data_IF_987285417416
#
_entry.id   IF_987285417416
#
_cell.length_a   1.000
_cell.length_b   1.000
_cell.length_c   1.000
_cell.angle_alpha   90.00
_cell.angle_beta   90.00
_cell.angle_gamma   90.00
#
_symmetry.space_group_name_H-M   'P 1'
#
loop_
_entity.id
_entity.type
_entity.pdbx_description
1 polymer ?
#
# COMPACT_ATOMS: atom_id res chain seq x y z
N UNK A 1 -24.37 -0.51 -3.43
CA UNK A 1 -25.67 0.53 -2.92
C UNK A 1 -26.64 0.84 -3.74
N UNK A 2 -26.78 1.22 -5.09
CA UNK A 2 -27.68 1.87 -6.06
C UNK A 2 -28.77 0.55 -6.33
N UNK A 3 -28.56 -0.26 -6.23
CA UNK A 3 -29.04 -2.02 -6.73
C UNK A 3 -29.46 -2.58 -5.68
N UNK A 4 -29.38 -2.17 -4.54
CA UNK A 4 -29.73 -2.67 -2.81
C UNK A 4 -31.66 -1.48 -2.87
N UNK A 5 -30.92 -0.62 -3.13
CA UNK A 5 -31.94 0.96 -2.87
C UNK A 5 -33.36 0.64 -3.71
N UNK A 6 -33.12 0.42 -5.47
CA UNK A 6 -34.08 -0.25 -6.25
C UNK A 6 -34.71 -1.73 -5.75
N UNK A 7 -34.20 -2.77 -5.10
CA UNK A 7 -34.90 -4.21 -4.83
C UNK A 7 -35.50 -3.79 -3.24
N UNK A 8 -34.59 -3.13 -2.28
CA UNK A 8 -35.16 -2.96 -0.86
C UNK A 8 -35.65 -1.51 0.02
N UNK A 9 -36.14 -0.82 -1.18
CA UNK A 9 -36.12 0.68 -0.67
C UNK A 9 -35.14 1.46 -0.53
N UNK A 10 -35.75 2.48 0.21
CA UNK A 10 -34.96 3.92 0.77
C UNK A 10 -34.17 3.24 2.26
N UNK A 11 -33.18 3.46 2.20
CA UNK A 11 -32.66 3.03 3.46
C UNK A 11 -31.41 4.10 3.68
N UNK A 12 -31.35 4.68 4.79
CA UNK A 12 -30.06 5.66 5.00
C UNK A 12 -28.78 4.77 5.51
N UNK A 13 -27.76 4.79 4.80
CA UNK A 13 -26.36 4.49 4.96
C UNK A 13 -25.63 5.71 5.77
N UNK A 14 -24.51 5.33 6.30
CA UNK A 14 -23.48 5.81 7.34
C UNK A 14 -22.15 5.40 6.46
N UNK A 15 -21.10 6.09 6.09
CA UNK A 15 -19.72 5.82 6.01
C UNK A 15 -18.57 6.38 7.49
N UNK A 16 -18.34 5.24 7.63
CA UNK A 16 -17.00 6.04 8.26
C UNK A 16 -15.94 5.22 8.10
N UNK A 17 -14.45 5.99 8.15
CA UNK A 17 -13.03 5.29 7.32
C UNK A 17 -12.27 5.38 9.01
N UNK A 18 -11.77 4.66 9.33
CA UNK A 18 -10.76 4.39 10.34
C UNK A 18 -9.60 5.00 10.58
N UNK A 19 -9.00 5.09 9.07
CA UNK A 19 -8.18 5.85 8.34
C UNK A 19 -8.15 7.53 8.71
N UNK A 20 -9.07 7.95 8.34
CA UNK A 20 -9.72 9.42 8.35
C UNK A 20 -10.19 9.70 9.59
N UNK A 21 -11.11 8.98 10.25
CA UNK A 21 -11.53 9.28 11.53
C UNK A 21 -10.07 9.63 12.68
N UNK A 22 -9.57 9.79 12.83
CA UNK A 22 -8.55 9.78 14.44
C UNK A 22 -9.24 9.94 15.60
N UNK A 23 -9.91 10.04 15.73
CA UNK A 23 -11.12 10.57 16.64
C UNK A 23 -12.50 9.58 16.93
N UNK A 24 -12.74 9.51 18.03
CA UNK A 24 -14.35 9.03 18.45
C UNK A 24 -15.09 10.43 18.39
N UNK A 25 -14.67 11.33 18.96
CA UNK A 25 -15.48 12.42 19.15
C UNK A 25 -15.65 12.81 16.99
N UNK A 26 -14.93 12.47 16.78
CA UNK A 26 -14.57 13.03 15.05
C UNK A 26 -15.47 12.16 14.14
N UNK A 27 -15.75 10.70 14.52
CA UNK A 27 -16.89 9.31 14.26
C UNK A 27 -18.05 10.32 14.44
N UNK A 28 -18.38 10.48 15.82
CA UNK A 28 -19.79 10.99 15.98
C UNK A 28 -20.23 12.23 15.32
N UNK A 29 -19.34 13.15 15.45
CA UNK A 29 -19.81 14.39 14.41
C UNK A 29 -19.88 13.53 13.33
N UNK A 30 -19.30 13.29 12.58
CA UNK A 30 -19.82 12.70 10.90
C UNK A 30 -20.88 11.94 10.95
N UNK A 31 -20.75 10.91 11.77
CA UNK A 31 -21.88 9.86 11.60
C UNK A 31 -23.13 10.82 11.70
N UNK A 32 -23.30 11.69 12.94
CA UNK A 32 -24.27 13.23 13.08
C UNK A 32 -24.69 13.73 11.85
N UNK A 33 -23.68 13.94 11.44
CA UNK A 33 -23.60 15.37 10.44
C UNK A 33 -24.53 13.93 8.98
N UNK A 34 -24.11 13.06 9.06
CA UNK A 34 -24.39 12.02 7.48
C UNK A 34 -26.03 11.89 7.94
N UNK A 35 -26.44 11.24 9.26
CA UNK A 35 -27.72 11.20 9.21
C UNK A 35 -28.62 12.79 9.18
N UNK A 36 -28.34 13.63 9.87
CA UNK A 36 -28.83 14.91 9.32
C UNK A 36 -28.78 14.98 7.48
N UNK A 37 -27.94 14.59 7.00
CA UNK A 37 -27.63 15.28 5.87
C UNK A 37 -28.94 14.22 4.91
N UNK A 38 -29.13 13.27 5.52
CA UNK A 38 -30.26 12.39 5.12
C UNK A 38 -32.06 12.62 5.44
N UNK A 39 -31.84 13.70 6.40
CA UNK A 39 -33.37 14.06 6.45
C UNK A 39 -33.31 16.21 6.43
N UNK A 40 -33.77 16.12 5.09
CA UNK A 40 -34.05 17.11 4.14
C UNK A 40 -34.87 18.71 5.46
N UNK A 41 -34.20 18.31 7.07
CA UNK A 41 -35.00 19.15 7.93
C UNK A 41 -33.69 20.04 8.36
N UNK A 42 -33.99 21.45 7.68
CA UNK A 42 -33.65 22.48 8.74
C UNK A 42 -34.34 23.10 10.07
N UNK A 43 -33.56 21.84 10.85
CA UNK A 43 -34.08 21.85 12.38
C UNK A 43 -32.93 23.05 13.29
N UNK A 44 -33.48 23.83 13.99
CA UNK A 44 -32.68 24.87 14.70
C UNK A 44 -31.71 24.31 15.19
N UNK A 45 -31.28 23.36 15.51
CA UNK A 45 -29.68 23.06 16.14
C UNK A 45 -28.69 22.74 15.66
N UNK A 46 -28.99 22.42 14.19
CA UNK A 46 -27.60 22.75 13.44
C UNK A 46 -27.12 23.99 13.53
N UNK A 47 -28.17 25.39 13.33
CA UNK A 47 -27.59 26.71 13.97
C UNK A 47 -26.97 26.70 15.31
N UNK A 48 -27.52 26.05 16.05
CA UNK A 48 -27.32 26.29 17.50
C UNK A 48 -26.17 25.05 17.41
N UNK A 49 -25.62 24.25 16.46
CA UNK A 49 -24.33 23.88 17.28
C UNK A 49 -23.00 24.29 16.07
N UNK A 50 -23.82 25.75 15.06
CA UNK A 50 -22.57 26.44 14.57
C UNK A 50 -22.40 27.36 15.84
N UNK A 51 -23.46 28.15 16.65
CA UNK A 51 -23.47 29.10 17.53
C UNK A 51 -23.25 29.28 19.27
N UNK A 52 -23.51 27.38 19.57
CA UNK A 52 -23.00 27.17 21.08
C UNK A 52 -21.65 26.60 20.96
N UNK A 53 -21.09 25.78 19.71
CA UNK A 53 -20.06 25.33 19.27
C UNK A 53 -18.76 26.72 19.75
N UNK A 54 -19.70 28.17 19.27
CA UNK A 54 -18.26 29.10 19.69
C UNK A 54 -18.77 29.77 21.08
N UNK A 55 -19.76 29.78 21.65
CA UNK A 55 -19.76 30.33 22.77
C UNK A 55 -19.27 29.78 24.05
N UNK A 56 -19.18 28.61 24.42
CA UNK A 56 -18.77 27.34 25.20
C UNK A 56 -17.24 26.73 24.87
N UNK A 57 -16.53 28.32 24.56
CA UNK A 57 -15.07 27.63 24.66
C UNK A 57 -14.01 28.65 25.80
N UNK A 58 -15.06 29.14 26.44
CA UNK A 58 -14.13 30.02 27.45
C UNK A 58 -14.68 28.91 29.16
N UNK A 59 -13.75 28.34 29.81
CA UNK A 59 -13.53 28.14 31.25
C UNK A 59 -13.91 25.71 31.56
N UNK A 60 -12.78 25.66 31.99
CA UNK A 60 -13.42 24.46 32.59
C UNK A 60 -13.10 22.80 31.67
N UNK A 61 -12.02 22.60 31.40
CA UNK A 61 -11.96 21.30 30.60
C UNK A 61 -12.52 19.72 31.00
N UNK A 62 -12.58 19.92 31.63
CA UNK A 62 -12.96 18.06 31.83
C UNK A 62 -14.53 17.89 31.87
N UNK A 63 -15.85 18.70 32.77
CA UNK A 63 -16.35 18.36 32.70
C UNK A 63 -17.66 18.73 31.37
N UNK A 64 -17.05 19.78 30.72
CA UNK A 64 -18.03 20.06 29.29
C UNK A 64 -17.46 19.17 28.13
N UNK A 65 -16.79 18.54 28.49
CA UNK A 65 -16.50 17.06 27.70
C UNK A 65 -17.30 16.53 27.71
N UNK A 66 -17.95 15.87 29.03
CA UNK A 66 -18.87 14.40 29.47
C UNK A 66 -19.99 15.17 29.17
N UNK A 67 -20.74 16.26 29.16
CA UNK A 67 -21.55 16.57 28.65
C UNK A 67 -21.68 17.05 28.03
N UNK A 68 -20.84 17.23 26.91
CA UNK A 68 -20.92 17.46 25.02
C UNK A 68 -21.22 15.69 24.84
N UNK A 69 -20.06 14.76 25.66
CA UNK A 69 -20.46 13.54 24.96
C UNK A 69 -21.73 13.33 24.89
N UNK A 70 -22.33 13.37 26.18
CA UNK A 70 -24.07 12.83 27.01
C UNK A 70 -24.76 13.03 25.55
N UNK A 71 -24.80 14.76 25.89
CA UNK A 71 -26.19 15.36 24.70
C UNK A 71 -25.73 14.69 23.58
N UNK A 72 -24.90 14.80 22.94
CA UNK A 72 -24.27 13.92 21.64
C UNK A 72 -24.69 12.56 21.47
N UNK A 73 -24.80 11.55 22.62
CA UNK A 73 -25.46 10.60 22.45
C UNK A 73 -26.87 10.17 22.59
N UNK A 74 -27.51 10.70 23.72
CA UNK A 74 -29.26 11.34 23.39
C UNK A 74 -29.46 11.49 22.04
N UNK A 75 -28.93 12.94 21.94
CA UNK A 75 -29.21 13.47 20.18
C UNK A 75 -29.18 12.61 19.50
N UNK A 76 -28.27 11.06 19.06
CA UNK A 76 -27.80 10.31 18.13
C UNK A 76 -28.92 8.73 18.48
N UNK A 77 -29.45 8.46 19.87
CA UNK A 77 -30.15 7.87 19.78
C UNK A 77 -31.39 8.59 19.69
N UNK A 78 -32.03 9.37 19.78
CA UNK A 78 -33.28 9.91 19.19
C UNK A 78 -33.39 10.56 18.16
N UNK A 79 -32.50 10.49 17.33
CA UNK A 79 -32.58 10.84 15.60
C UNK A 79 -32.43 9.03 15.36
N UNK A 80 -31.93 7.92 15.37
CA UNK A 80 -32.10 6.44 14.62
C UNK A 80 -33.77 6.26 15.62
N UNK A 81 -33.96 6.41 16.94
CA UNK A 81 -34.80 6.15 17.30
C UNK A 81 -36.78 6.96 16.52
N UNK A 82 -36.56 8.01 15.66
CA UNK A 82 -37.24 9.21 15.11
C UNK A 82 -37.44 8.34 13.35
N UNK A 83 -36.23 7.95 12.95
CA UNK A 83 -35.66 6.87 11.62
C UNK A 83 -36.76 5.90 11.78
N UNK A 84 -36.52 5.08 12.74
CA UNK A 84 -37.19 3.80 12.65
C UNK A 84 -38.65 4.06 13.00
N UNK A 85 -38.88 5.05 14.06
CA UNK A 85 -40.42 5.25 13.82
C UNK A 85 -41.00 5.74 12.22
N UNK A 86 -40.52 6.37 11.72
CA UNK A 86 -40.60 6.63 10.17
C UNK A 86 -40.06 5.34 8.91
N UNK A 87 -39.87 4.26 9.63
CA UNK A 87 -39.73 3.38 9.00
C UNK A 87 -38.38 3.21 7.99
N UNK A 88 -37.31 4.59 8.37
CA UNK A 88 -36.41 3.81 8.03
C UNK A 88 -34.86 3.46 8.05
N UNK A 89 -34.28 2.04 7.70
CA UNK A 89 -33.15 1.25 7.74
C UNK A 89 -32.16 2.06 8.00
N UNK A 90 -30.97 2.13 9.35
CA UNK A 90 -29.77 2.87 9.08
C UNK A 90 -28.68 1.60 9.07
N UNK A 91 -27.65 1.86 8.28
CA UNK A 91 -26.72 0.81 7.70
C UNK A 91 -25.70 1.95 8.25
N UNK A 92 -24.76 1.39 8.90
CA UNK A 92 -23.31 1.97 9.26
C UNK A 92 -22.60 1.78 8.95
N UNK A 93 -21.30 1.71 8.18
CA UNK A 93 -20.06 1.34 7.59
C UNK A 93 -18.62 1.19 8.26
N UNK A 94 -18.27 0.61 8.74
CA UNK A 94 -17.08 1.30 9.37
C UNK A 94 -15.50 -0.02 8.22
N UNK A 95 -14.96 1.12 7.92
CA UNK A 95 -13.80 1.09 7.32
C UNK A 95 -12.61 1.43 7.96
N UNK A 96 -12.26 0.09 7.47
CA UNK A 96 -10.64 0.01 8.54
C UNK A 96 -10.85 -0.24 9.84
N UNK A 97 -11.75 -1.08 10.81
CA UNK A 97 -12.54 -1.67 11.43
C UNK A 97 -11.19 -1.87 12.65
N UNK A 98 -10.46 -2.35 12.74
CA UNK A 98 -8.56 -1.93 13.19
C UNK A 98 -8.55 -0.79 13.63
N UNK A 99 -8.55 0.03 13.14
CA UNK A 99 -8.38 1.32 13.45
C UNK A 99 -9.02 1.83 14.85
N UNK A 100 -10.68 1.60 14.69
CA UNK A 100 -11.25 2.07 15.84
C UNK A 100 -10.99 0.67 16.62
N UNK A 101 -10.45 -0.25 17.04
CA UNK A 101 -10.53 -1.25 17.60
C UNK A 101 -8.76 -1.12 18.03
N UNK A 102 -8.03 0.07 17.83
CA UNK A 102 -6.70 -0.54 17.88
C UNK A 102 -6.33 0.18 19.16
N UNK A 103 -5.71 -0.03 20.44
CA UNK A 103 -5.27 0.63 21.94
C UNK A 103 -4.75 1.48 21.65
N UNK A 104 -4.60 2.95 21.27
CA UNK A 104 -4.40 3.82 22.22
C UNK A 104 -4.26 2.84 23.90
N UNK A 105 -3.17 3.09 24.90
CA UNK A 105 -3.32 2.00 25.52
C UNK A 105 -4.42 2.47 27.04
N UNK A 106 -4.39 3.63 26.60
CA UNK A 106 -6.23 4.76 27.48
C UNK A 106 -7.36 4.78 27.12
N UNK A 107 -7.69 4.57 25.68
CA UNK A 107 -8.89 4.64 25.22
C UNK A 107 -10.08 3.63 25.28
N UNK A 108 -11.09 3.55 25.34
CA UNK A 108 -12.29 2.95 25.62
C UNK A 108 -12.74 3.16 24.75
N UNK A 109 -13.16 1.84 23.86
CA UNK A 109 -13.64 1.44 22.61
C UNK A 109 -15.27 1.67 22.46
N UNK A 110 -15.51 3.23 22.91
CA UNK A 110 -16.97 3.88 22.89
C UNK A 110 -17.63 3.81 21.76
N UNK A 111 -16.73 3.93 20.83
CA UNK A 111 -18.22 4.20 19.72
C UNK A 111 -18.23 2.95 19.57
N UNK A 112 -17.79 2.03 18.94
CA UNK A 112 -18.13 0.23 18.45
C UNK A 112 -19.35 0.00 19.80
N UNK A 113 -18.60 0.41 21.03
CA UNK A 113 -19.35 0.15 22.76
C UNK A 113 -20.94 0.84 22.37
N UNK A 114 -20.88 1.71 21.48
CA UNK A 114 -22.58 2.41 21.93
C UNK A 114 -23.24 1.74 20.64
N UNK A 115 -22.71 2.11 19.37
CA UNK A 115 -23.39 1.35 17.98
C UNK A 115 -23.77 -0.24 17.92
N UNK A 116 -22.88 -0.84 18.80
CA UNK A 116 -23.67 -2.48 19.18
C UNK A 116 -24.51 -2.37 20.00
N UNK A 117 -24.64 -1.88 21.43
CA UNK A 117 -25.42 -1.09 22.10
C UNK A 117 -26.97 -0.49 21.79
N UNK A 118 -26.87 0.05 20.90
CA UNK A 118 -27.63 0.74 20.18
C UNK A 118 -28.76 0.12 18.99
N UNK A 119 -27.78 -1.42 18.95
CA UNK A 119 -28.17 -2.26 17.75
C UNK A 119 -28.99 -3.39 18.41
N UNK A 120 -28.80 -3.42 19.91
CA UNK A 120 -29.59 -4.43 20.72
C UNK A 120 -30.85 -3.51 21.70
N UNK A 121 -31.02 -2.56 20.75
CA UNK A 121 -32.50 -1.80 21.45
C UNK A 121 -33.57 -2.01 20.15
N UNK A 122 -34.60 -2.67 20.58
CA UNK A 122 -35.63 -2.25 20.10
C UNK A 122 -36.30 -1.55 19.26
N UNK A 123 -36.46 -0.16 19.90
CA UNK A 123 -36.99 1.20 19.14
C UNK A 123 -35.79 1.25 18.20
N UNK A 124 -34.99 1.00 17.78
CA UNK A 124 -34.02 0.96 16.23
C UNK A 124 -34.01 0.15 15.93
N UNK A 125 -33.47 0.07 14.07
CA UNK A 125 -33.74 -0.29 13.24
C UNK A 125 -32.68 0.21 12.36
N UNK A 126 -31.29 -0.70 13.06
CA UNK A 126 -30.13 -0.74 12.61
C UNK A 126 -29.30 -1.44 12.18
N UNK A 127 -28.07 -1.53 11.38
CA UNK A 127 -27.04 -2.86 10.98
C UNK A 127 -26.10 -1.91 10.88
N UNK A 128 -24.90 -2.62 11.54
CA UNK A 128 -23.34 -1.88 11.34
C UNK A 128 -22.71 -3.51 10.89
N UNK A 129 -21.50 -2.89 9.85
CA UNK A 129 -21.14 -3.51 8.73
C UNK A 129 -19.53 -3.20 8.75
N UNK A 130 -18.47 -3.64 9.58
CA UNK A 130 -17.72 -4.43 10.01
C UNK A 130 -16.55 -4.34 8.96
N UNK A 131 -15.68 -3.65 8.01
CA UNK A 131 -14.65 -4.17 7.11
C UNK A 131 -13.39 -3.82 7.67
N UNK A 132 -12.47 -5.01 7.29
CA UNK A 132 -10.90 -4.70 8.01
C UNK A 132 -10.38 -5.84 7.07
N UNK A 133 -8.87 -5.74 7.16
CA UNK A 133 -8.07 -7.05 6.44
C UNK A 133 -6.95 -7.81 7.81
N UNK A 134 -7.75 -7.44 8.57
CA UNK A 134 -7.50 -8.04 9.93
C UNK A 134 -7.78 -9.48 10.73
N UNK A 135 -7.59 -10.65 10.32
CA UNK A 135 -8.35 -11.61 10.23
C UNK A 135 -8.67 -11.86 12.30
N UNK A 136 -7.14 -11.37 13.17
CA UNK A 136 -7.98 -10.89 14.49
C UNK A 136 -8.38 -10.06 15.54
N UNK A 137 -9.39 -9.24 14.67
CA UNK A 137 -9.48 -7.91 15.25
C UNK A 137 -10.73 -8.27 16.02
N UNK A 138 -11.53 -9.23 16.20
CA UNK A 138 -12.66 -10.10 17.33
C UNK A 138 -11.73 -9.94 18.54
N UNK A 139 -10.36 -10.40 18.68
CA UNK A 139 -9.69 -11.28 19.54
C UNK A 139 -9.41 -9.49 20.16
N UNK A 140 -9.43 -8.38 19.34
CA UNK A 140 -8.87 -7.13 19.88
C UNK A 140 -9.88 -6.50 20.43
N UNK A 141 -11.33 -7.13 20.50
CA UNK A 141 -12.22 -5.92 20.68
C UNK A 141 -12.41 -6.44 22.78
N UNK A 142 -12.68 -5.25 22.95
CA UNK A 142 -12.92 -5.11 24.65
C UNK A 142 -14.12 -6.35 25.23
N UNK A 143 -13.92 -6.90 26.10
CA UNK A 143 -14.82 -7.87 26.57
C UNK A 143 -16.22 -7.48 26.29
N UNK A 144 -16.45 -5.81 27.25
CA UNK A 144 -18.18 -5.53 26.58
C UNK A 144 -18.07 -5.19 25.28
N UNK A 145 -17.41 -5.21 24.53
CA UNK A 145 -17.43 -5.06 23.04
C UNK A 145 -17.82 -6.39 22.59
N UNK A 146 -17.27 -7.34 22.79
CA UNK A 146 -17.35 -8.38 22.55
C UNK A 146 -18.27 -9.30 22.66
N UNK A 147 -19.04 -8.77 23.88
CA UNK A 147 -19.99 -9.92 24.42
C UNK A 147 -21.54 -9.05 23.57
N UNK A 148 -21.23 -8.32 22.65
CA UNK A 148 -21.86 -7.31 21.92
C UNK A 148 -22.74 -7.80 20.71
N UNK A 149 -21.05 -8.37 20.37
CA UNK A 149 -21.09 -8.50 18.83
C UNK A 149 -21.87 -10.20 18.63
N UNK A 150 -22.38 -9.97 17.26
CA UNK A 150 -23.38 -10.96 17.21
C UNK A 150 -22.81 -12.39 16.74
N UNK A 151 -21.08 -12.46 16.04
CA UNK A 151 -20.26 -13.26 16.05
C UNK A 151 -20.36 -13.61 14.73
N UNK A 152 -20.97 -12.75 13.77
CA UNK A 152 -21.19 -12.88 12.29
C UNK A 152 -19.86 -12.68 11.51
N UNK A 153 -19.32 -13.21 10.84
CA UNK A 153 -18.23 -12.82 10.06
C UNK A 153 -18.38 -13.23 8.79
N UNK A 154 -18.02 -12.41 7.59
CA UNK A 154 -18.40 -13.00 6.44
C UNK A 154 -16.88 -13.24 5.99
N UNK A 155 -15.87 -14.30 5.76
CA UNK A 155 -14.47 -14.62 5.35
C UNK A 155 -14.82 -13.96 3.91
N UNK A 156 -14.13 -12.92 2.97
CA UNK A 156 -14.15 -12.95 2.05
C UNK A 156 -12.75 -13.94 1.53
N UNK A 157 -12.68 -14.43 0.79
CA UNK A 157 -11.59 -15.69 -0.03
C UNK A 157 -10.74 -15.05 -1.12
N UNK A 158 -9.23 -15.06 -0.99
CA UNK A 158 -8.63 -15.10 -2.25
C UNK A 158 -9.38 -15.42 -3.67
N UNK A 159 -9.62 -14.74 -4.89
CA UNK A 159 -10.52 -15.19 -5.92
C UNK A 159 -9.47 -16.49 -6.75
N UNK A 160 -9.66 -17.70 -6.89
CA UNK A 160 -8.79 -18.61 -7.72
C UNK A 160 -8.62 -17.93 -8.97
N UNK A 161 -7.23 -18.14 -9.43
CA UNK A 161 -6.95 -18.15 -11.12
C UNK A 161 -7.70 -18.01 -11.66
N UNK A 162 -8.29 -19.34 -11.86
CA UNK A 162 -9.79 -19.34 -13.01
C UNK A 162 -10.66 -18.21 -12.87
N UNK A 163 -10.61 -17.96 -11.33
CA UNK A 163 -12.12 -17.06 -11.24
C UNK A 163 -11.56 -15.79 -12.13
N UNK A 164 -10.52 -15.15 -11.73
CA UNK A 164 -9.58 -14.20 -12.07
C UNK A 164 -9.89 -14.25 -13.37
N UNK A 165 -9.17 -15.32 -14.10
CA UNK A 165 -9.51 -15.00 -15.69
C UNK A 165 -10.76 -15.06 -16.01
N UNK A 166 -11.75 -15.29 -15.52
CA UNK A 166 -13.23 -15.18 -16.05
C UNK A 166 -13.61 -13.63 -15.92
N UNK A 167 -13.06 -13.28 -14.58
CA UNK A 167 -13.17 -12.03 -14.28
C UNK A 167 -12.74 -11.13 -15.26
N UNK A 168 -11.73 -11.31 -15.64
CA UNK A 168 -10.73 -10.28 -17.19
C UNK A 168 -11.41 -10.79 -18.02
N UNK A 169 -12.32 -11.68 -18.50
CA UNK A 169 -12.53 -12.12 -19.50
C UNK A 169 -14.39 -11.03 -19.93
N UNK A 170 -14.98 -11.16 -18.65
CA UNK A 170 -15.94 -10.16 -18.34
C UNK A 170 -15.81 -8.96 -18.68
N UNK A 171 -15.15 -8.26 -17.93
CA UNK A 171 -14.86 -6.85 -17.94
C UNK A 171 -13.68 -6.38 -19.55
N UNK A 172 -13.14 -6.94 -19.77
CA UNK A 172 -12.79 -7.31 -21.49
C UNK A 172 -13.55 -7.34 -22.61
N UNK A 173 -14.82 -8.05 -22.10
CA UNK A 173 -15.64 -8.70 -23.12
C UNK A 173 -16.60 -7.35 -24.26
N UNK A 174 -16.45 -7.39 -25.15
CA UNK A 174 -17.12 -5.96 -25.98
C UNK A 174 -19.10 -6.63 -25.96
N UNK A 175 -18.98 -8.21 -26.12
CA UNK A 175 -20.64 -8.65 -26.04
C UNK A 175 -21.07 -8.27 -24.52
N UNK A 176 -20.90 -8.22 -23.73
CA UNK A 176 -21.48 -8.25 -22.49
C UNK A 176 -21.79 -6.32 -21.92
N UNK A 177 -20.67 -5.70 -23.12
CA UNK A 177 -21.80 -4.29 -22.82
C UNK A 177 -22.83 -3.83 -22.94
N UNK A 178 -23.63 -3.35 -22.45
CA UNK A 178 -24.73 -2.41 -22.79
C UNK A 178 -24.60 -1.22 -23.67
N UNK A 179 -24.18 -1.59 -24.76
CA UNK A 179 -24.16 -0.31 -25.98
C UNK A 179 -25.30 0.90 -26.10
N UNK A 180 -26.62 0.44 -25.62
CA UNK A 180 -27.48 0.98 -26.17
C UNK A 180 -27.90 2.07 -24.88
N UNK A 181 -27.24 2.04 -23.67
CA UNK A 181 -26.96 3.21 -22.89
C UNK A 181 -26.26 4.17 -23.14
N UNK A 182 -25.19 3.98 -23.90
CA UNK A 182 -23.65 5.02 -24.05
C UNK A 182 -24.03 4.70 -25.37
N UNK A 183 -25.24 6.11 -25.75
CA UNK A 183 -25.13 6.61 -27.25
C UNK A 183 -23.51 7.38 -27.60
N UNK A 184 -22.81 8.00 -26.42
CA UNK A 184 -21.98 8.77 -26.82
C UNK A 184 -20.48 7.69 -27.46
N UNK A 185 -20.80 6.41 -27.41
CA UNK A 185 -19.69 5.44 -28.46
C UNK A 185 -20.26 4.62 -29.63
N UNK A 186 -18.89 4.61 -30.16
CA UNK A 186 -19.29 3.92 -31.14
C UNK A 186 -18.97 2.27 -31.16
N UNK A 187 -20.33 1.74 -31.75
CA UNK A 187 -20.32 0.50 -31.53
C UNK A 187 -19.62 -0.13 -32.75
N UNK A 188 -18.56 -1.43 -32.21
CA UNK A 188 -17.38 -2.00 -33.16
C UNK A 188 -18.71 -2.40 -34.07
N UNK A 189 -17.27 -3.01 -35.13
CA UNK A 189 -18.34 -4.10 -36.17
C UNK A 189 -17.92 -5.31 -35.70
N UNK A 190 -18.90 -5.81 -35.90
CA UNK A 190 -19.34 -7.60 -35.49
C UNK A 190 -18.19 -8.48 -35.95
N UNK A 191 -17.24 -8.23 -36.75
CA UNK A 191 -16.10 -9.06 -37.03
C UNK A 191 -14.89 -8.70 -36.53
N UNK A 192 -14.91 -7.49 -36.26
CA UNK A 192 -14.17 -7.09 -34.95
C UNK A 192 -14.17 -7.55 -33.73
N UNK A 193 -15.11 -8.00 -32.99
CA UNK A 193 -15.81 -7.75 -31.95
C UNK A 193 -15.75 -9.57 -31.67
N UNK A 194 -15.78 -10.51 -32.63
CA UNK A 194 -15.90 -12.02 -32.60
C UNK A 194 -13.85 -12.12 -32.67
N UNK A 195 -13.11 -11.50 -33.86
CA UNK A 195 -11.93 -11.65 -33.46
C UNK A 195 -11.46 -11.14 -32.32
N UNK A 196 -11.76 -10.36 -32.05
CA UNK A 196 -10.92 -9.44 -30.54
C UNK A 196 -11.67 -10.69 -29.32
N UNK A 197 -13.02 -10.87 -29.35
CA UNK A 197 -13.17 -11.89 -28.14
C UNK A 197 -12.61 -13.80 -28.61
N UNK A 198 -12.30 -13.90 -29.84
CA UNK A 198 -10.94 -14.71 -30.09
C UNK A 198 -10.14 -15.42 -29.75
N UNK A 199 -9.24 -13.59 -30.08
CA UNK A 199 -7.70 -13.63 -29.28
C UNK A 199 -8.03 -13.65 -27.99
N UNK A 200 -8.89 -13.09 -27.13
CA UNK A 200 -9.07 -13.08 -25.38
C UNK A 200 -8.99 -13.99 -25.37
N UNK A 201 -10.40 -15.17 -25.72
CA UNK A 201 -10.08 -16.48 -25.14
C UNK A 201 -8.45 -17.34 -24.90
N UNK A 202 -7.82 -17.02 -26.59
CA UNK A 202 -6.70 -17.52 -26.80
C UNK A 202 -5.88 -17.25 -25.70
N UNK A 203 -5.62 -16.40 -25.82
CA UNK A 203 -4.48 -15.85 -24.94
C UNK A 203 -5.28 -16.06 -22.59
N UNK A 204 -6.02 -16.26 -22.78
CA UNK A 204 -6.89 -16.11 -21.18
C UNK A 204 -7.12 -17.69 -20.73
N UNK A 205 -6.98 -18.80 -22.05
CA UNK A 205 -7.54 -19.86 -21.82
C UNK A 205 -6.80 -20.94 -22.71
N UNK A 206 -6.04 -20.89 -23.54
CA UNK A 206 -5.23 -21.28 -23.99
C UNK A 206 -3.87 -21.68 -23.83
N UNK A 207 -2.78 -22.99 -23.08
CA UNK A 207 -1.89 -23.39 -22.48
C UNK A 207 -0.99 -22.55 -23.43
N UNK A 208 -0.21 -21.07 -22.61
CA UNK A 208 0.58 -20.39 -22.97
C UNK A 208 2.33 -20.58 -22.56
N UNK A 209 3.15 -19.72 -22.65
CA UNK A 209 4.16 -18.95 -22.01
C UNK A 209 3.48 -17.77 -20.85
N UNK A 210 2.78 -17.14 -21.60
CA UNK A 210 2.30 -16.04 -21.15
C UNK A 210 1.75 -16.42 -19.79
N UNK A 211 0.36 -17.30 -19.84
CA UNK A 211 -0.37 -18.17 -19.22
C UNK A 211 0.44 -18.21 -17.82
N UNK A 212 1.49 -18.92 -18.22
CA UNK A 212 2.30 -19.67 -16.98
C UNK A 212 2.93 -18.55 -16.34
N UNK A 213 3.25 -17.41 -17.04
CA UNK A 213 3.53 -15.77 -16.32
C UNK A 213 2.74 -15.78 -15.21
N UNK A 214 1.42 -15.64 -16.06
CA UNK A 214 0.06 -14.53 -15.40
C UNK A 214 -0.52 -15.57 -14.13
N UNK A 215 0.12 -16.84 -14.30
CA UNK A 215 -0.19 -18.14 -12.88
C UNK A 215 0.98 -17.88 -11.64
N UNK A 216 1.95 -17.77 -12.45
CA UNK A 216 3.12 -16.84 -11.76
C UNK A 216 3.18 -16.17 -10.74
N UNK A 217 2.76 -14.54 -11.48
CA UNK A 217 2.41 -13.63 -11.04
C UNK A 217 1.10 -13.87 -9.77
N UNK A 218 0.14 -14.84 -9.67
CA UNK A 218 -0.71 -15.25 -8.61
C UNK A 218 -0.49 -15.81 -7.51
N UNK A 219 0.72 -17.06 -8.28
CA UNK A 219 1.03 -17.61 -7.32
C UNK A 219 1.81 -16.95 -6.15
N UNK A 220 2.60 -15.78 -6.72
CA UNK A 220 3.72 -14.94 -5.62
C UNK A 220 2.55 -13.98 -4.92
N UNK A 221 1.26 -14.02 -4.45
CA UNK A 221 0.34 -13.43 -4.27
C UNK A 221 -0.20 -12.13 -4.62
N UNK A 222 -0.37 -11.61 -5.80
CA UNK A 222 -0.93 -10.36 -6.26
C UNK A 222 -2.09 -10.22 -6.52
N UNK A 223 -2.73 -9.17 -5.88
CA UNK A 223 -4.27 -9.07 -5.93
C UNK A 223 -5.04 -9.14 -7.30
N UNK A 224 -6.57 -9.27 -7.11
CA UNK A 224 -7.09 -9.20 -8.68
C UNK A 224 -7.07 -7.98 -9.15
N UNK A 225 -6.81 -6.68 -8.47
CA UNK A 225 -6.78 -5.48 -8.79
C UNK A 225 -5.26 -5.17 -9.35
N UNK A 226 -4.57 -6.14 -9.34
CA UNK A 226 -2.90 -6.22 -9.95
C UNK A 226 -3.64 -6.03 -11.95
N UNK A 227 -4.00 -7.45 -11.81
CA UNK A 227 -4.34 -8.61 -13.07
C UNK A 227 -5.49 -7.25 -13.87
N UNK A 228 -6.36 -6.57 -13.30
CA UNK A 228 -7.36 -5.64 -13.68
C UNK A 228 -6.52 -4.37 -14.27
N UNK A 229 -5.25 -3.77 -13.47
CA UNK A 229 -4.85 -2.65 -13.85
C UNK A 229 -4.00 -2.67 -14.88
N UNK A 230 -3.01 -4.58 -14.93
CA UNK A 230 -1.89 -4.88 -16.17
C UNK A 230 -3.20 -4.95 -17.34
N UNK A 231 -4.22 -5.76 -17.39
CA UNK A 231 -5.13 -5.60 -18.57
C UNK A 231 -5.34 -3.84 -19.16
N UNK A 232 -5.59 -2.86 -18.12
CA UNK A 232 -5.97 -1.81 -18.64
C UNK A 232 -4.70 -1.21 -19.08
N UNK A 233 -3.68 -1.63 -18.51
CA UNK A 233 -2.62 -0.96 -19.05
C UNK A 233 -2.24 -1.28 -20.54
N UNK A 234 -2.78 -2.66 -20.64
CA UNK A 234 -2.22 -3.67 -21.96
C UNK A 234 -3.20 -2.93 -23.08
N UNK A 235 -4.43 -2.27 -22.93
CA UNK A 235 -5.26 -2.04 -23.74
C UNK A 235 -4.41 -0.16 -23.91
N UNK A 236 -4.11 0.12 -23.38
CA UNK A 236 -3.34 1.17 -23.78
C UNK A 236 -2.44 0.85 -24.92
N UNK A 237 -1.67 -0.03 -25.36
CA UNK A 237 -0.68 -0.36 -26.21
C UNK A 237 -1.46 -0.52 -27.73
N UNK A 238 -2.86 -0.83 -27.66
CA UNK A 238 -3.38 -1.26 -28.88
C UNK A 238 -2.90 -0.08 -29.72
N UNK A 239 -2.93 -0.09 -30.79
CA UNK A 239 -2.96 0.44 -32.19
C UNK A 239 -3.83 0.54 -33.62
N UNK A 240 -3.84 1.09 -34.19
CA UNK A 240 -4.34 1.21 -35.46
C UNK A 240 -4.04 -0.22 -35.92
N UNK A 241 -2.84 -0.58 -36.41
CA UNK A 241 -2.38 -1.46 -36.81
C UNK A 241 -1.92 -2.74 -36.23
N UNK A 242 -1.95 -2.68 -34.78
CA UNK A 242 -2.77 -4.00 -34.09
C UNK A 242 -3.64 -3.75 -33.05
N UNK A 243 -5.25 -3.77 -33.59
CA UNK A 243 -5.71 -3.73 -32.68
C UNK A 243 -6.63 -5.09 -31.85
N UNK A 244 -5.85 -5.78 -31.95
CA UNK A 244 -5.92 -6.84 -31.08
C UNK A 244 -4.94 -7.09 -29.56
N UNK A 245 -5.72 -8.08 -29.10
CA UNK A 245 -4.61 -8.00 -27.28
C UNK A 245 -3.81 -9.31 -27.52
N UNK A 246 -2.18 -9.18 -27.67
CA UNK A 246 -1.68 -10.11 -27.53
C UNK A 246 -0.47 -9.97 -26.41
N UNK A 247 0.18 -11.11 -26.16
CA UNK A 247 0.75 -11.22 -24.84
C UNK A 247 2.53 -10.43 -25.21
N UNK A 248 2.38 -9.54 -26.18
CA UNK A 248 3.57 -8.40 -26.24
C UNK A 248 3.22 -6.85 -25.82
N UNK A 249 1.56 -7.01 -25.51
CA UNK A 249 1.14 -5.61 -24.91
C UNK A 249 1.05 -5.67 -23.32
N UNK A 250 0.94 -7.01 -23.10
CA UNK A 250 0.95 -7.73 -21.91
C UNK A 250 2.32 -7.67 -20.85
N UNK A 251 3.10 -8.02 -21.65
CA UNK A 251 4.87 -7.68 -21.56
C UNK A 251 5.05 -6.52 -21.43
N UNK A 252 4.73 -5.29 -22.01
CA UNK A 252 5.35 -3.54 -22.23
C UNK A 252 4.26 -3.24 -20.72
N UNK A 253 3.17 -3.39 -20.83
CA UNK A 253 2.33 -3.07 -19.25
C UNK A 253 2.89 -3.33 -18.15
N UNK A 254 3.29 -4.83 -17.93
CA UNK A 254 3.56 -5.56 -16.54
C UNK A 254 5.32 -4.25 -16.66
N UNK A 255 5.74 -4.26 -17.44
CA UNK A 255 7.04 -3.56 -17.54
C UNK A 255 6.97 -2.22 -16.97
N UNK A 256 5.72 -1.72 -17.27
CA UNK A 256 5.32 0.11 -17.18
C UNK A 256 4.64 -0.02 -15.66
N UNK A 257 3.89 -1.61 -14.95
CA UNK A 257 3.75 -1.55 -13.66
C UNK A 257 4.76 -1.72 -12.90
N UNK A 258 5.49 -2.98 -13.05
CA UNK A 258 6.75 -3.57 -12.19
C UNK A 258 8.02 -3.19 -12.83
N UNK A 259 8.47 -1.51 -12.50
CA UNK A 259 9.84 -2.05 -13.33
C UNK A 259 10.33 -2.33 -11.78
N UNK A 260 12.07 -2.88 -12.16
CA UNK A 260 13.25 -2.97 -11.43
C UNK A 260 13.01 -1.80 -10.94
N UNK A 261 13.18 -1.08 -9.04
CA UNK A 261 13.51 -0.07 -8.94
C UNK A 261 14.75 0.14 -8.80
N UNK A 262 15.18 -1.04 -8.17
CA UNK A 262 16.87 -1.70 -8.04
C UNK A 262 17.49 -1.36 -9.15
N UNK A 263 17.22 -2.11 -10.59
CA UNK A 263 18.05 -2.03 -11.61
C UNK A 263 18.06 -0.87 -11.91
N UNK A 264 16.52 -0.22 -12.09
CA UNK A 264 16.37 1.03 -12.25
C UNK A 264 17.59 2.23 -11.44
N UNK A 265 17.81 1.97 -10.72
CA UNK A 265 18.47 2.54 -9.58
C UNK A 265 20.31 2.37 -10.06
N UNK A 266 20.50 1.74 -10.23
CA UNK A 266 21.92 0.67 -10.47
C UNK A 266 22.28 1.25 -11.96
N UNK A 267 20.96 1.56 -12.73
CA UNK A 267 21.73 2.21 -13.70
C UNK A 267 21.97 3.75 -13.57
N UNK A 268 21.80 4.09 -13.21
CA UNK A 268 21.82 5.62 -13.03
C UNK A 268 23.67 5.82 -11.88
N UNK A 269 23.57 4.61 -11.58
CA UNK A 269 25.11 4.88 -10.57
C UNK A 269 26.19 4.97 -11.54
N UNK A 270 27.37 5.65 -11.17
CA UNK A 270 28.55 5.67 -11.48
C UNK A 270 29.36 4.73 -11.74
N UNK A 271 30.38 4.45 -12.70
CA UNK A 271 31.07 2.99 -12.96
C UNK A 271 32.09 3.01 -11.34
N UNK A 272 32.88 4.44 -11.26
CA UNK A 272 33.15 4.73 -9.58
C UNK A 272 31.98 3.89 -8.49
N UNK A 273 30.94 3.97 -8.60
CA UNK A 273 30.04 3.34 -7.65
C UNK A 273 29.60 2.08 -7.82
N UNK A 274 29.74 1.66 -9.13
CA UNK A 274 29.27 0.12 -9.30
C UNK A 274 30.90 -0.22 -8.80
N UNK A 275 31.78 -0.49 -9.03
CA UNK A 275 33.44 -0.78 -8.13
C UNK A 275 33.56 -0.72 -7.07
N UNK A 276 32.53 0.60 -6.23
CA UNK A 276 32.73 0.38 -4.91
C UNK A 276 31.45 -1.02 -4.47
N UNK A 277 30.38 -1.13 -4.85
CA UNK A 277 29.63 -2.38 -4.75
C UNK A 277 29.93 -3.29 -5.12
N UNK A 278 30.69 -3.64 -6.08
CA UNK A 278 31.52 -4.82 -6.52
C UNK A 278 32.38 -5.21 -5.05
N UNK A 279 33.84 -4.20 -5.06
CA UNK A 279 34.77 -4.52 -3.84
C UNK A 279 33.73 -4.68 -2.30
N UNK A 280 32.40 -4.27 -2.39
CA UNK A 280 31.61 -4.76 -1.08
C UNK A 280 31.35 -5.84 -1.04
N UNK A 281 30.71 -6.50 -2.37
CA UNK A 281 30.08 -7.35 -2.43
C UNK A 281 30.99 -8.24 -2.31
N UNK A 282 32.51 -8.54 -2.35
CA UNK A 282 33.97 -8.94 -2.27
C UNK A 282 34.20 -9.93 -0.76
N UNK A 283 33.96 -8.20 0.08
CA UNK A 283 34.15 -8.16 1.18
C UNK A 283 33.00 -9.01 2.34
N UNK A 284 31.42 -9.08 1.54
CA UNK A 284 30.54 -9.98 1.84
C UNK A 284 30.84 -11.45 1.94
N UNK A 285 31.64 -11.44 0.75
CA UNK A 285 31.95 -13.54 0.43
C UNK A 285 32.81 -13.54 1.18
N UNK A 286 33.95 -12.65 1.56
CA UNK A 286 35.04 -12.85 2.99
C UNK A 286 34.45 -13.34 4.38
N UNK A 287 32.95 -12.92 4.41
CA UNK A 287 32.49 -13.01 6.11
C UNK A 287 32.59 -11.58 6.54
N UNK A 288 32.93 -10.74 5.44
CA UNK A 288 32.89 -9.30 6.50
C UNK A 288 31.35 -8.65 6.05
N UNK A 289 30.46 -8.22 7.20
CA UNK A 289 29.05 -7.62 7.05
C UNK A 289 29.31 -6.60 7.22
N UNK A 290 30.50 -5.74 7.66
CA UNK A 290 30.38 -4.41 7.60
C UNK A 290 31.64 -3.60 7.00
N UNK A 291 32.16 -3.12 6.39
CA UNK A 291 33.08 -2.16 5.48
C UNK A 291 33.10 -0.49 6.08
N UNK A 292 34.38 -0.09 5.79
CA UNK A 292 34.46 0.97 6.19
C UNK A 292 35.34 1.76 4.90
N UNK A 293 35.06 2.74 4.34
CA UNK A 293 35.64 3.03 2.95
C UNK A 293 37.05 2.64 2.59
N UNK A 294 38.29 2.99 3.63
CA UNK A 294 39.06 2.45 2.92
C UNK A 294 38.88 0.81 3.08
N UNK A 295 38.59 -0.07 3.49
CA UNK A 295 38.36 -1.84 3.28
C UNK A 295 38.03 -1.77 2.17
N UNK A 296 37.05 -1.34 1.27
CA UNK A 296 36.42 -1.41 0.06
C UNK A 296 37.88 -0.80 -1.18
N UNK A 297 38.30 0.67 -0.57
CA UNK A 297 39.22 0.80 -1.45
C UNK A 297 40.51 0.63 -1.57
N UNK A 298 41.32 -0.35 -0.59
CA UNK A 298 42.41 -1.36 -0.64
C UNK A 298 42.04 -2.09 -1.38
N UNK A 299 40.62 -3.06 -1.57
CA UNK A 299 40.53 -4.00 -2.22
C UNK A 299 40.61 -3.54 -3.97
N UNK A 300 39.98 -2.39 -4.18
CA UNK A 300 40.02 -1.90 -5.29
C UNK A 300 41.32 -1.50 -6.16
N UNK A 301 42.32 -1.00 -4.98
CA UNK A 301 43.79 -0.90 -5.36
C UNK A 301 44.18 -2.21 -5.91
N UNK A 302 44.19 -3.31 -5.13
CA UNK A 302 44.77 -4.66 -5.27
C UNK A 302 44.26 -4.90 -6.61
N UNK A 303 43.14 -5.21 -7.24
CA UNK A 303 42.72 -5.15 -8.15
C UNK A 303 42.96 -4.60 -9.53
N UNK A 304 43.24 -3.39 -9.52
CA UNK A 304 44.02 -2.44 -10.45
C UNK A 304 45.44 -2.67 -10.64
N UNK A 305 46.03 -3.02 -9.18
CA UNK A 305 47.51 -3.53 -9.25
C UNK A 305 47.75 -4.47 -10.06
N UNK A 306 46.79 -5.91 -9.85
CA UNK A 306 46.91 -6.87 -10.84
C UNK A 306 46.88 -7.04 -12.30
N UNK A 307 45.86 -5.47 -12.68
CA UNK A 307 45.89 -5.03 -14.16
C UNK A 307 46.54 -4.11 -14.72
N UNK A 308 47.66 -3.50 -14.12
CA UNK A 308 49.00 -2.24 -14.17
C UNK A 308 47.64 -1.68 -14.89
N UNK A 309 47.05 -1.13 -14.05
CA UNK A 309 45.71 0.23 -14.21
C UNK A 309 45.98 1.06 -13.29
N UNK A 310 46.56 1.48 -12.57
CA UNK A 310 46.60 1.53 -11.18
C UNK A 310 45.83 3.41 -11.45
N UNK A 311 46.75 3.73 -12.67
CA UNK A 311 46.11 5.23 -13.35
C UNK A 311 44.78 5.61 -13.51
N UNK A 312 43.75 4.88 -13.26
CA UNK A 312 42.79 4.80 -13.15
C UNK A 312 41.91 4.74 -11.79
N UNK A 313 42.71 4.45 -10.78
CA UNK A 313 42.15 4.66 -9.94
C UNK A 313 41.59 6.07 -8.95
N UNK A 314 40.44 6.50 -8.58
CA UNK A 314 39.68 7.70 -8.32
C UNK A 314 40.54 8.23 -7.41
N UNK A 315 40.56 9.30 -6.89
CA UNK A 315 41.26 9.95 -5.82
C UNK A 315 40.35 9.79 -4.63
N UNK A 316 40.21 9.69 -3.57
CA UNK A 316 40.00 9.67 -1.99
C UNK A 316 38.74 10.36 -2.10
N UNK A 317 38.73 11.83 -2.54
CA UNK A 317 38.15 12.33 -2.41
C UNK A 317 36.29 12.04 -3.65
N UNK A 318 36.45 11.52 -4.64
CA UNK A 318 36.06 10.94 -5.81
C UNK A 318 34.84 9.79 -4.80
N UNK A 319 35.73 8.58 -4.60
CA UNK A 319 35.05 7.71 -3.98
C UNK A 319 34.37 7.83 -2.90
N UNK A 320 34.97 8.91 -1.66
CA UNK A 320 33.65 9.33 -0.87
C UNK A 320 32.72 10.12 -1.66
N UNK A 321 32.76 10.66 -2.52
CA UNK A 321 31.50 11.23 -2.67
C UNK A 321 30.78 10.31 -3.63
N UNK A 322 31.27 9.05 -4.24
CA UNK A 322 30.71 7.92 -4.59
C UNK A 322 29.86 6.92 -3.50
N UNK A 323 30.37 7.36 -2.98
CA UNK A 323 30.07 6.24 -1.40
C UNK A 323 28.84 7.37 -1.18
N UNK A 324 28.98 8.09 -0.98
CA UNK A 324 27.45 9.56 -0.43
C UNK A 324 26.63 9.52 -1.52
N UNK A 325 26.91 9.13 -2.39
CA UNK A 325 26.04 8.79 -3.38
C UNK A 325 25.33 7.92 -4.12
N UNK A 326 26.01 6.40 -3.10
CA UNK A 326 25.20 5.19 -2.83
C UNK A 326 24.28 5.22 -1.69
N UNK A 327 24.64 6.06 -0.42
CA UNK A 327 23.93 6.07 0.81
C UNK A 327 23.00 7.34 0.27
N UNK A 328 22.76 7.85 -0.49
CA UNK A 328 21.88 8.91 -1.08
C UNK A 328 20.54 8.12 -1.79
N UNK A 329 21.16 7.28 -2.75
CA UNK A 329 20.10 5.94 -3.98
C UNK A 329 19.87 4.67 -2.42
N UNK A 330 20.16 4.96 -1.21
CA UNK A 330 19.57 3.65 -0.12
C UNK A 330 20.54 2.18 -1.15
N UNK A 331 21.28 2.17 -1.65
CA UNK A 331 22.11 0.95 -2.03
C UNK A 331 22.80 0.56 -0.85
N UNK A 332 24.01 1.25 -0.06
CA UNK A 332 24.25 1.35 1.29
C UNK A 332 23.33 1.44 2.17
N UNK A 333 23.86 1.01 3.38
CA UNK A 333 23.16 1.82 4.52
C UNK A 333 24.28 2.13 5.72
N UNK A 334 24.58 3.06 6.46
CA UNK A 334 24.90 3.34 7.56
C UNK A 334 24.79 1.81 8.65
N UNK A 335 25.50 1.64 9.09
CA UNK A 335 25.62 0.23 9.87
C UNK A 335 25.78 0.77 11.34
N UNK A 336 25.46 2.19 11.60
CA UNK A 336 25.90 3.11 12.88
C UNK A 336 27.06 2.67 13.82
N UNK A 337 26.79 2.25 15.08
CA UNK A 337 28.60 1.87 15.61
C UNK A 337 28.47 0.19 15.72
N UNK A 338 28.88 -0.42 14.01
CA UNK A 338 29.05 -1.95 14.60
C UNK A 338 30.02 -2.06 15.12
N UNK A 339 31.12 -1.28 15.42
CA UNK A 339 32.18 -1.66 16.11
C UNK A 339 32.42 -1.65 17.14
N UNK A 340 31.57 -0.99 17.99
CA UNK A 340 31.30 -0.80 19.38
C UNK A 340 32.57 0.33 19.82
N UNK A 341 32.88 1.03 18.94
CA UNK A 341 34.05 1.78 19.42
C UNK A 341 33.12 2.94 20.52
N UNK A 342 32.35 3.20 20.78
CA UNK A 342 31.57 3.81 22.08
C UNK A 342 31.91 2.96 23.18
N UNK A 343 32.44 3.26 24.04
CA UNK A 343 32.35 3.27 25.44
C UNK A 343 31.35 2.98 26.46
N UNK A 344 30.81 2.16 27.37
CA UNK A 344 29.69 1.99 27.33
C UNK A 344 29.01 2.96 28.39
N UNK A 345 27.69 3.16 27.77
CA UNK A 345 26.41 4.26 27.90
C UNK A 345 25.22 4.27 27.67
N UNK A 346 24.24 4.42 28.36
CA UNK A 346 22.81 3.80 28.05
C UNK A 346 21.97 3.95 26.97
N UNK A 347 21.10 2.73 26.83
CA UNK A 347 21.10 2.42 25.19
C UNK A 347 20.11 3.38 25.03
N UNK A 348 19.53 4.31 25.24
CA UNK A 348 18.15 4.95 24.82
C UNK A 348 18.64 6.44 23.35
N UNK A 349 19.85 6.74 23.63
CA UNK A 349 20.32 7.95 22.67
C UNK A 349 21.47 7.07 21.59
N UNK A 350 20.98 6.23 20.83
CA UNK A 350 21.63 5.82 20.21
C UNK A 350 21.89 5.71 18.24
N UNK A 351 20.94 6.25 18.14
CA UNK A 351 20.63 6.56 16.62
C UNK A 351 21.61 7.68 16.29
N UNK A 352 22.04 8.60 16.68
CA UNK A 352 23.04 9.89 16.09
C UNK A 352 24.66 9.71 16.38
N UNK A 353 24.92 8.64 16.58
CA UNK A 353 26.33 8.54 17.18
C UNK A 353 27.40 7.96 15.89
N UNK A 354 27.19 8.04 14.51
CA UNK A 354 27.43 7.47 13.09
C UNK A 354 27.76 9.29 12.53
N UNK A 355 27.20 10.12 13.04
CA UNK A 355 27.44 11.28 12.78
C UNK A 355 28.77 12.23 12.74
N UNK A 356 29.36 11.53 14.09
CA UNK A 356 30.65 11.94 14.87
C UNK A 356 31.91 11.25 13.72
N UNK A 357 32.11 10.23 13.60
CA UNK A 357 33.25 9.67 12.93
C UNK A 357 33.55 10.11 11.86
N UNK A 358 34.71 10.72 11.02
CA UNK A 358 35.04 11.13 9.94
C UNK A 358 34.28 10.24 9.23
N UNK A 359 34.06 10.66 7.77
CA UNK A 359 33.35 10.27 6.61
C UNK A 359 34.26 8.51 6.15
N UNK A 360 35.24 8.34 5.91
CA UNK A 360 36.46 7.54 5.70
C UNK A 360 36.56 6.37 6.47
N UNK A 361 35.90 6.06 7.91
CA UNK A 361 35.73 5.64 8.85
C UNK A 361 34.40 5.27 9.25
N UNK A 362 33.74 5.88 8.68
CA UNK A 362 31.66 5.34 8.72
C UNK A 362 31.56 3.76 8.01
N UNK A 363 31.39 3.17 9.30
CA UNK A 363 30.87 1.80 9.19
C UNK A 363 29.68 2.08 8.11
N UNK A 364 29.73 0.88 6.77
CA UNK A 364 28.11 0.94 5.88
C UNK A 364 28.28 -0.78 5.65
N UNK A 365 27.28 -0.99 5.61
CA UNK A 365 26.27 -2.55 4.61
C UNK A 365 25.89 -2.24 3.84
N UNK A 366 25.79 -3.33 2.70
CA UNK A 366 25.05 -3.53 1.14
C UNK A 366 23.66 -3.29 1.96
N UNK A 367 22.58 -3.02 1.26
CA UNK A 367 21.23 -3.00 1.66
C UNK A 367 20.43 -4.15 0.05
N UNK A 368 20.92 -4.88 -0.49
CA UNK A 368 20.95 -5.81 -1.51
C UNK A 368 21.95 -6.65 -1.42
N UNK A 369 21.46 -8.31 -1.72
CA UNK A 369 22.43 -9.00 -1.75
C UNK A 369 23.16 -8.90 -3.04
N UNK A 370 24.73 -9.17 -2.79
CA UNK A 370 25.89 -9.06 -3.71
C UNK A 370 25.56 -10.13 -4.85
N UNK A 371 25.19 -10.89 -5.00
CA UNK A 371 24.27 -12.39 -5.52
C UNK A 371 23.42 -11.64 -6.83
N UNK A 372 22.65 -10.32 -6.11
CA UNK A 372 21.58 -9.78 -7.21
C UNK A 372 22.49 -8.73 -8.25
N UNK A 373 23.23 -8.10 -8.10
CA UNK A 373 24.56 -7.58 -8.43
C UNK A 373 25.29 -8.02 -9.81
N UNK A 374 25.71 -9.32 -9.24
CA UNK A 374 26.52 -10.26 -10.18
C UNK A 374 25.76 -10.43 -11.39
N UNK A 375 24.69 -10.69 -10.68
CA UNK A 375 23.87 -11.87 -11.89
C UNK A 375 23.17 -10.00 -12.72
N UNK A 376 22.67 -9.09 -12.52
CA UNK A 376 22.56 -8.20 -13.21
C UNK A 376 23.97 -7.85 -14.20
N UNK A 377 25.10 -7.90 -13.50
CA UNK A 377 26.44 -7.54 -14.52
C UNK A 377 26.49 -9.07 -15.52
N UNK A 378 25.66 -9.89 -15.05
CA UNK A 378 26.42 -10.94 -15.77
C UNK A 378 25.30 -11.27 -17.31
N UNK A 379 23.80 -10.59 -16.72
CA UNK A 379 23.07 -10.38 -17.63
C UNK A 379 23.32 -9.61 -18.73
N UNK A 380 24.55 -8.10 -18.35
CA UNK A 380 24.69 -7.16 -19.55
C UNK A 380 23.38 -5.85 -19.02
N UNK A 381 22.49 -6.15 -17.67
CA UNK A 381 21.75 -4.91 -17.45
C UNK A 381 22.32 -4.00 -16.30
N UNK A 382 23.17 -3.85 -16.11
CA UNK A 382 24.04 -2.88 -16.02
C UNK A 382 25.23 -2.42 -17.15
N UNK A 383 25.16 -1.53 -17.59
CA UNK A 383 26.57 -0.70 -18.51
C UNK A 383 27.35 -0.80 -17.81
N UNK A 384 28.67 -1.28 -17.51
CA UNK A 384 29.86 -1.11 -16.72
C UNK A 384 31.38 -1.60 -17.86
N UNK A 385 32.12 -0.89 -17.35
CA UNK A 385 33.42 -1.87 -18.36
C UNK A 385 33.37 -3.27 -18.56
N UNK A 386 34.36 -3.43 -19.67
CA UNK A 386 34.60 -5.13 -19.06
C UNK A 386 35.71 -5.54 -18.18
N UNK A 387 36.23 -4.52 -17.84
CA UNK A 387 37.24 -4.80 -16.49
C UNK A 387 36.24 -4.93 -15.18
N UNK A 388 35.15 -4.18 -15.09
CA UNK A 388 34.73 -4.72 -13.69
C UNK A 388 33.87 -5.64 -13.48
N UNK A 389 33.53 -5.86 -14.86
CA UNK A 389 32.47 -7.00 -15.22
C UNK A 389 33.55 -8.47 -14.94
N UNK A 390 34.61 -8.72 -15.09
CA UNK A 390 35.86 -9.65 -14.79
C UNK A 390 36.14 -9.45 -13.68
N UNK A 391 36.01 -8.24 -12.68
CA UNK A 391 35.94 -8.34 -11.34
C UNK A 391 35.40 -8.74 -10.82
N UNK A 392 33.69 -8.17 -11.15
CA UNK A 392 32.58 -8.86 -10.24
C UNK A 392 32.76 -10.37 -10.12
N UNK A 393 33.19 -10.98 -11.51
CA UNK A 393 33.27 -12.37 -12.12
C UNK A 393 34.38 -13.12 -11.29
N UNK A 394 35.13 -12.51 -10.83
CA UNK A 394 36.73 -13.49 -10.46
C UNK A 394 36.96 -13.03 -9.15
N UNK A 395 36.35 -12.18 -8.77
CA UNK A 395 36.71 -11.71 -7.04
C UNK A 395 36.22 -12.47 -5.98
#
# INVERSE_FOLDING_TARGET
>A
MRNLRSRFGNFTYVYLNGVILQNELEAFKELTAQLTRATAVKHPMCKLMSSVIVLVFTFAIDVEKVLSYWNMYEYLRGLLVTKAKSGDHVIVILDALEQFVRENSNAKQLLLYNLLDWLQAKDIKMGVLGITDNYNVVDNLEKRVRSRFSNLQIVIERPSFTQIRQHLLRVLSLDAFQWDHHSELRRPSSKYAMAFSKSLNGLLFEQSKFLTSLEFDYDIGKTQAFFVRLASAAICYLDVDAPLLTPQHFRRARHLLEQDHQLAVLETVTEHGIALLIGMGHLEKADQRVFTLEMVYARWEGFLRQHDMLAQLPTRSEAQKALENLLRLKLVKDAGDAFKIGRGGDSSKKQDSSGSLQPEFRAVHLNFAPRTLEGMLRNGSIRCSTLLKEWAING
#
